data_IF_299667479275
#
_entry.id   IF_299667479275
#
_cell.length_a   1.000
_cell.length_b   1.000
_cell.length_c   1.000
_cell.angle_alpha   90.00
_cell.angle_beta   90.00
_cell.angle_gamma   90.00
#
_symmetry.space_group_name_H-M   'P 1'
#
loop_
_entity.id
_entity.type
_entity.pdbx_description
1 polymer ?
#
# COMPACT_ATOMS: atom_id res chain seq x y z
N UNK A 1 2.62 -0.10 12.74
CA UNK A 1 2.24 0.59 11.10
C UNK A 1 3.45 -0.33 10.23
N UNK A 2 4.03 -0.92 10.71
CA UNK A 2 5.45 -2.01 10.60
C UNK A 2 5.45 -3.04 9.14
N UNK A 3 4.04 -3.38 8.90
CA UNK A 3 4.02 -4.35 7.60
C UNK A 3 4.35 -3.66 6.59
N UNK A 4 4.62 -2.23 6.13
CA UNK A 4 4.61 -1.90 4.91
C UNK A 4 6.20 -1.55 4.33
N UNK A 5 6.95 -1.38 5.66
CA UNK A 5 8.38 -0.98 5.97
C UNK A 5 9.23 -2.59 5.15
N UNK A 6 8.29 -3.98 5.11
CA UNK A 6 8.88 -4.92 4.58
C UNK A 6 8.68 -5.55 3.22
N UNK A 7 7.95 -4.74 2.34
CA UNK A 7 7.82 -4.83 0.86
C UNK A 7 8.69 -4.77 0.26
N UNK A 8 9.86 -5.40 -0.14
CA UNK A 8 10.55 -5.50 -1.46
C UNK A 8 9.89 -5.23 -3.08
N UNK A 9 8.90 -6.13 -2.81
CA UNK A 9 7.61 -6.79 -4.27
C UNK A 9 6.76 -5.64 -4.22
N UNK A 10 6.57 -5.07 -6.04
CA UNK A 10 5.38 -4.21 -6.20
C UNK A 10 4.07 -5.28 -6.25
N UNK A 11 2.84 -4.45 -4.81
CA UNK A 11 2.01 -5.33 -4.60
C UNK A 11 0.39 -4.30 -4.75
N UNK A 12 -0.65 -5.17 -5.16
CA UNK A 12 -2.23 -4.15 -5.83
C UNK A 12 -2.12 -3.39 -4.27
N UNK A 13 -3.21 -2.99 -4.47
CA UNK A 13 -4.28 -2.44 -3.44
C UNK A 13 -4.56 -3.15 -1.92
N UNK A 14 -5.10 -4.06 -2.75
CA UNK A 14 -6.45 -5.48 -2.47
C UNK A 14 -5.34 -6.06 -1.61
N UNK A 15 -4.12 -6.73 -2.44
CA UNK A 15 -3.21 -7.81 -1.64
C UNK A 15 -2.45 -6.73 -0.15
N UNK A 16 -2.50 -5.76 -0.62
CA UNK A 16 -1.93 -4.95 0.64
C UNK A 16 -2.67 -4.48 1.78
N UNK A 17 -3.67 -4.51 1.64
CA UNK A 17 -5.27 -4.02 1.94
C UNK A 17 -5.39 -5.55 3.56
N UNK A 18 -5.50 -6.91 2.23
CA UNK A 18 -5.43 -8.25 2.68
C UNK A 18 -4.32 -8.40 3.74
N UNK A 19 -3.24 -8.45 3.60
CA UNK A 19 -2.29 -8.36 4.72
C UNK A 19 -2.41 -7.17 5.47
N UNK A 20 -2.71 -6.64 5.49
CA UNK A 20 -3.05 -5.40 6.82
C UNK A 20 -3.78 -6.03 7.71
N UNK A 21 -5.73 -6.82 7.06
CA UNK A 21 -6.74 -7.46 8.05
C UNK A 21 -5.79 -8.68 8.62
N UNK A 22 -4.98 -9.83 7.78
CA UNK A 22 -4.26 -10.84 8.13
C UNK A 22 -3.48 -10.38 9.10
N UNK A 23 -2.60 -9.39 9.38
CA UNK A 23 -2.18 -9.03 10.87
C UNK A 23 -2.84 -8.20 11.52
N UNK A 24 -4.21 -8.41 11.73
CA UNK A 24 -5.33 -8.20 12.53
C UNK A 24 -5.47 -6.39 12.71
N UNK A 25 -4.98 -5.76 11.57
CA UNK A 25 -5.64 -4.39 11.50
C UNK A 25 -7.32 -4.51 11.10
N UNK A 26 -8.43 -3.89 11.47
CA UNK A 26 -9.64 -3.96 11.50
C UNK A 26 -9.23 -2.37 10.62
N UNK A 27 -9.13 -2.48 9.33
CA UNK A 27 -9.25 -1.38 8.76
C UNK A 27 -10.56 -1.58 7.24
N UNK A 28 -11.33 -0.57 6.95
CA UNK A 28 -12.25 -1.00 5.43
C UNK A 28 -11.29 -0.39 3.95
N UNK A 29 -11.62 -1.01 3.32
CA UNK A 29 -11.10 -0.90 2.46
C UNK A 29 -10.74 0.71 1.66
N UNK A 30 -12.03 1.26 1.46
CA UNK A 30 -12.19 2.69 1.85
C UNK A 30 -11.21 3.50 2.25
N UNK A 31 -11.13 3.35 3.58
CA UNK A 31 -10.38 3.78 4.41
C UNK A 31 -8.75 3.52 4.43
N UNK A 32 -8.36 2.34 3.97
CA UNK A 32 -7.42 2.22 3.44
C UNK A 32 -6.72 2.86 1.99
N UNK A 33 -7.42 3.02 1.42
CA UNK A 33 -7.45 4.02 -0.10
C UNK A 33 -6.85 5.00 0.50
N UNK A 34 -7.61 5.94 1.29
CA UNK A 34 -7.62 6.78 1.69
C UNK A 34 -6.05 6.97 2.37
N UNK A 35 -5.78 5.89 3.19
CA UNK A 35 -4.14 6.18 3.86
C UNK A 35 -3.52 6.01 2.86
N UNK A 36 -3.47 5.02 1.84
CA UNK A 36 -2.81 4.55 0.76
C UNK A 36 -2.15 5.76 0.38
N UNK A 37 -3.22 6.50 -0.72
CA UNK A 37 -3.01 7.74 -1.01
C UNK A 37 -2.78 8.86 -0.69
N UNK A 38 -2.72 9.09 0.61
CA UNK A 38 -1.57 9.76 1.67
C UNK A 38 -0.34 9.93 1.42
N UNK A 39 0.18 8.48 1.52
CA UNK A 39 1.48 7.58 1.75
C UNK A 39 1.79 7.78 0.49
N UNK A 40 0.92 7.57 -0.31
CA UNK A 40 2.46 7.98 -1.91
C UNK A 40 2.06 9.72 -1.88
N UNK A 41 1.28 10.28 -1.30
CA UNK A 41 1.26 11.71 -1.28
C UNK A 41 2.47 12.19 -0.71
N UNK A 42 2.56 11.43 0.32
CA UNK A 42 4.27 11.75 1.29
C UNK A 42 5.39 11.19 1.08
N UNK A 43 5.14 10.46 -0.36
CA UNK A 43 6.29 10.26 -0.84
C UNK A 43 6.84 8.80 0.04
N UNK A 44 5.97 8.30 0.79
CA UNK A 44 6.39 7.03 1.37
C UNK A 44 6.73 5.49 0.78
N UNK A 45 5.12 6.07 -0.23
CA UNK A 45 4.89 4.77 -0.56
C UNK A 45 4.62 5.19 -2.30
N UNK A 46 5.34 4.39 -3.04
CA UNK A 46 5.78 4.63 -4.86
C UNK A 46 4.58 3.84 -5.64
N UNK A 47 3.39 4.77 -6.17
CA UNK A 47 2.58 3.87 -6.92
C UNK A 47 3.03 3.96 -8.31
N UNK A 48 3.20 2.83 -9.14
CA UNK A 48 3.22 2.63 -10.07
C UNK A 48 2.13 1.86 -11.16
N UNK A 49 1.38 2.96 -12.30
CA UNK A 49 0.74 2.66 -13.02
C UNK A 49 0.68 1.86 -14.51
N UNK A 50 0.38 0.41 -14.43
CA UNK A 50 0.90 -0.79 -15.33
C UNK A 50 0.20 -0.67 -16.45
N UNK A 51 -1.07 -0.03 -16.78
CA UNK A 51 -1.97 -0.15 -17.63
C UNK A 51 -3.64 0.39 -17.14
N UNK A 52 -4.19 0.24 -17.67
CA UNK A 52 -6.11 0.45 -17.75
C UNK A 52 -6.16 -0.02 -16.32
N UNK A 53 -6.49 0.78 -15.08
CA UNK A 53 -6.99 0.68 -13.91
C UNK A 53 -6.08 -0.48 -13.56
N UNK A 54 -5.05 -0.61 -13.23
CA UNK A 54 -4.18 -1.53 -12.43
C UNK A 54 -3.16 -0.53 -12.25
N UNK A 55 -3.02 -0.69 -10.73
CA UNK A 55 -1.84 0.00 -10.01
C UNK A 55 -1.06 -0.52 -8.92
N UNK A 56 0.12 -0.52 -8.81
CA UNK A 56 0.80 -1.23 -7.69
C UNK A 56 1.88 -0.82 -7.11
N UNK A 57 1.59 -0.87 -5.89
CA UNK A 57 2.14 0.17 -4.59
C UNK A 57 3.48 -0.75 -4.01
N UNK A 58 4.80 0.25 -4.25
CA UNK A 58 5.46 -0.08 -3.24
C UNK A 58 6.10 0.54 -2.63
N UNK A 59 6.65 0.41 -1.44
CA UNK A 59 7.45 1.04 -0.17
C UNK A 59 9.05 1.68 -0.81
N UNK A 60 8.80 2.93 -0.27
CA UNK A 60 9.80 4.00 -0.09
C UNK A 60 10.99 3.19 1.13
N UNK A 61 11.93 2.22 0.58
CA UNK A 61 13.07 2.12 1.94
C UNK A 61 13.72 3.61 1.88
N UNK A 62 13.41 4.56 2.30
CA UNK A 62 14.21 5.71 2.40
C UNK A 62 14.12 6.22 4.18
N UNK A 63 14.22 5.32 4.90
CA UNK A 63 14.55 5.35 6.23
C UNK A 63 16.19 4.36 6.95
#
# INVERSE_FOLDING_TARGET
MSYIKGLSAEEDAETLWFGMRFKGYELSISSFNTKLKKLVEAGLVEKRSVGYNKHFYRACLNV
#
